data_IF_969866984289
#
_entry.id   IF_969866984289
#
_cell.length_a   1.000
_cell.length_b   1.000
_cell.length_c   1.000
_cell.angle_alpha   90.00
_cell.angle_beta   90.00
_cell.angle_gamma   90.00
#
_symmetry.space_group_name_H-M   'P 1'
#
loop_
_entity.id
_entity.type
_entity.pdbx_description
1 polymer ?
#
# COMPACT_ATOMS: atom_id res chain seq x y z
N UNK A 1 1.43 56.68 21.30
CA UNK A 1 2.20 56.23 20.13
C UNK A 1 3.60 55.14 20.27
N UNK A 2 4.38 55.73 21.11
CA UNK A 2 5.30 54.88 21.75
C UNK A 2 4.61 53.38 22.22
N UNK A 3 3.56 52.94 22.95
CA UNK A 3 3.51 52.01 23.33
C UNK A 3 2.84 50.77 22.15
N UNK A 4 2.35 51.69 21.05
CA UNK A 4 1.33 51.14 20.31
C UNK A 4 2.79 50.23 19.32
N UNK A 5 3.68 51.19 18.97
CA UNK A 5 4.99 50.64 18.23
C UNK A 5 5.35 49.79 18.89
N UNK A 6 5.80 49.89 20.44
CA UNK A 6 6.55 49.00 21.10
C UNK A 6 5.55 47.11 21.01
N UNK A 7 4.68 47.51 21.77
CA UNK A 7 3.51 46.19 21.11
C UNK A 7 3.36 45.68 19.79
N UNK A 8 3.54 46.09 18.32
CA UNK A 8 3.66 45.80 17.12
C UNK A 8 4.62 45.25 17.46
N UNK A 9 6.21 45.50 17.77
CA UNK A 9 7.50 44.94 17.37
C UNK A 9 7.29 43.85 18.47
N UNK A 10 7.05 43.47 19.55
CA UNK A 10 7.02 42.64 20.25
C UNK A 10 6.15 41.49 19.73
N UNK A 11 4.90 42.11 18.99
CA UNK A 11 4.51 40.88 18.21
C UNK A 11 5.00 40.44 16.80
N UNK A 12 5.79 41.23 16.10
CA UNK A 12 6.45 41.31 15.02
C UNK A 12 7.73 40.18 15.62
N UNK A 13 8.24 40.15 16.40
CA UNK A 13 9.21 39.25 17.43
C UNK A 13 8.93 38.11 17.04
N UNK A 14 7.67 37.85 18.08
CA UNK A 14 7.12 36.74 18.13
C UNK A 14 6.99 35.90 17.08
N UNK A 15 6.37 36.61 16.09
CA UNK A 15 6.00 35.61 15.11
C UNK A 15 6.87 35.26 14.42
N UNK A 16 8.21 36.05 14.37
CA UNK A 16 9.45 35.59 13.46
C UNK A 16 9.96 34.24 14.01
N UNK A 17 10.26 34.92 15.75
CA UNK A 17 10.64 33.32 16.44
C UNK A 17 9.67 32.14 16.40
N UNK A 18 8.25 32.33 16.54
CA UNK A 18 7.64 31.22 16.11
C UNK A 18 8.04 30.52 14.95
N UNK A 19 7.84 30.92 13.92
CA UNK A 19 8.32 30.93 12.38
C UNK A 19 9.76 30.06 12.08
N UNK A 20 10.96 30.35 13.02
CA UNK A 20 11.99 30.13 13.13
C UNK A 20 11.81 28.89 13.55
N UNK A 21 11.63 28.68 14.46
CA UNK A 21 11.13 27.77 15.75
C UNK A 21 10.71 26.37 14.83
N UNK A 22 9.60 26.24 13.95
CA UNK A 22 8.78 25.40 13.92
C UNK A 22 9.08 25.16 12.30
N UNK A 23 9.99 25.90 11.96
CA UNK A 23 10.92 25.70 10.44
C UNK A 23 10.97 24.61 10.27
N UNK A 24 10.62 23.88 9.23
CA UNK A 24 10.58 21.98 9.14
C UNK A 24 12.06 22.02 8.61
N UNK A 25 12.88 21.45 9.26
CA UNK A 25 14.29 20.66 9.58
C UNK A 25 14.47 19.44 8.74
N UNK A 26 13.45 18.37 9.46
CA UNK A 26 13.73 16.87 9.10
C UNK A 26 12.23 16.65 8.60
N UNK A 27 12.39 15.58 8.05
CA UNK A 27 10.58 14.99 8.25
C UNK A 27 10.95 13.03 8.12
N UNK A 28 10.64 12.65 9.18
CA UNK A 28 10.46 11.07 9.66
C UNK A 28 9.56 10.24 9.08
N UNK A 29 10.05 9.48 8.17
CA UNK A 29 8.72 8.59 7.52
C UNK A 29 9.37 7.46 7.84
N UNK A 30 8.26 6.82 8.32
CA UNK A 30 7.79 5.20 8.91
C UNK A 30 6.34 4.46 8.24
N UNK A 31 6.51 3.13 8.23
CA UNK A 31 5.61 2.14 7.80
C UNK A 31 5.30 2.02 5.95
N UNK A 32 6.55 2.43 5.57
CA UNK A 32 6.40 2.17 4.42
C UNK A 32 7.48 1.20 3.89
N UNK A 33 7.31 0.11 2.64
CA UNK A 33 7.40 -0.58 2.46
C UNK A 33 7.98 -0.87 0.54
N UNK A 34 7.19 -0.34 0.20
CA UNK A 34 7.24 0.06 -1.35
C UNK A 34 7.62 1.25 -1.62
N UNK A 35 6.43 2.25 -0.83
CA UNK A 35 6.87 3.39 -1.45
C UNK A 35 8.04 4.41 -0.83
N UNK A 36 8.35 5.43 -1.66
CA UNK A 36 10.00 5.61 -2.04
C UNK A 36 9.31 7.16 -0.51
N UNK A 37 10.59 7.14 0.42
CA UNK A 37 9.95 8.23 1.22
C UNK A 37 10.09 9.60 0.34
N UNK A 38 10.65 9.52 -0.07
CA UNK A 38 11.01 11.00 -1.29
C UNK A 38 9.31 11.51 -1.65
N UNK A 39 8.93 10.25 -2.32
CA UNK A 39 7.61 10.37 -3.09
C UNK A 39 6.31 11.30 -1.82
N UNK A 40 6.16 10.26 -0.59
CA UNK A 40 5.75 11.12 0.65
C UNK A 40 6.22 12.06 0.85
N UNK A 41 7.59 12.43 1.35
CA UNK A 41 7.97 13.79 1.75
C UNK A 41 7.85 14.68 0.63
N UNK A 42 7.11 14.50 -0.67
CA UNK A 42 7.73 15.67 -2.00
C UNK A 42 5.69 16.06 -1.73
N UNK A 43 4.85 15.04 -1.29
CA UNK A 43 3.58 15.10 -1.63
C UNK A 43 3.06 15.90 -0.07
N UNK A 44 3.71 16.05 0.56
CA UNK A 44 3.80 17.31 2.14
C UNK A 44 4.21 18.33 1.57
N UNK A 45 5.44 18.74 1.05
CA UNK A 45 5.77 20.13 0.67
C UNK A 45 5.10 20.77 -0.82
N UNK A 46 3.96 20.37 -1.20
CA UNK A 46 3.54 20.79 -2.27
C UNK A 46 3.31 22.61 -2.05
N UNK A 47 2.67 22.59 -0.89
CA UNK A 47 2.05 23.75 -0.27
C UNK A 47 2.80 24.90 0.40
N UNK A 48 2.58 26.20 -0.27
CA UNK A 48 3.54 27.46 0.18
C UNK A 48 4.01 27.25 1.93
N UNK A 49 3.25 26.76 2.59
CA UNK A 49 3.61 27.05 3.89
C UNK A 49 3.81 25.51 4.87
N UNK A 50 4.65 24.51 3.83
CA UNK A 50 4.74 23.17 3.82
C UNK A 50 5.83 22.99 4.89
N UNK A 51 6.85 24.47 4.81
CA UNK A 51 8.07 24.64 5.89
C UNK A 51 7.88 24.28 7.11
N UNK A 52 6.00 24.98 7.18
CA UNK A 52 5.91 24.80 9.00
C UNK A 52 5.58 24.11 9.46
N UNK A 53 6.09 23.48 10.40
CA UNK A 53 5.44 21.79 10.95
C UNK A 53 4.60 22.02 11.49
N UNK A 54 4.00 22.95 12.33
CA UNK A 54 2.67 23.06 12.88
C UNK A 54 1.66 23.52 11.31
N UNK A 55 1.80 23.97 10.34
CA UNK A 55 1.03 23.89 9.28
C UNK A 55 0.58 22.78 9.02
N UNK A 56 1.29 21.71 8.86
CA UNK A 56 1.84 20.37 8.35
C UNK A 56 0.87 19.17 9.52
N UNK A 57 1.34 19.65 10.91
CA UNK A 57 0.32 18.82 11.95
C UNK A 57 -1.22 19.26 11.66
N UNK A 58 -1.54 20.88 11.32
CA UNK A 58 -2.76 21.25 11.74
C UNK A 58 -3.89 20.67 9.79
N UNK A 59 -3.10 20.61 9.03
CA UNK A 59 -3.18 20.52 7.49
C UNK A 59 -3.83 18.66 7.71
N UNK A 60 -2.51 17.96 8.01
CA UNK A 60 -2.62 16.23 7.68
C UNK A 60 -3.98 16.19 9.06
N UNK A 61 -4.25 16.77 10.02
CA UNK A 61 -5.06 15.99 10.81
C UNK A 61 -6.47 17.02 11.26
N UNK A 62 -6.52 18.16 10.77
CA UNK A 62 -8.03 18.61 10.37
C UNK A 62 -8.48 19.13 8.66
N UNK A 63 -7.69 19.59 8.18
CA UNK A 63 -7.59 19.58 6.58
C UNK A 63 -7.96 18.63 5.35
N UNK A 64 -8.84 18.81 4.68
CA UNK A 64 -8.32 18.26 3.44
C UNK A 64 -7.33 18.13 2.90
N UNK A 65 -6.82 17.02 2.21
CA UNK A 65 -5.27 16.59 2.09
C UNK A 65 -5.66 15.94 0.85
N UNK A 66 -4.54 15.55 -0.19
CA UNK A 66 -4.33 14.76 -1.08
C UNK A 66 -3.07 14.07 -0.30
N UNK A 67 -3.16 12.26 -0.21
CA UNK A 67 -2.43 11.35 0.18
C UNK A 67 -1.70 10.21 -1.76
N UNK A 68 -0.82 9.86 -1.10
CA UNK A 68 0.22 9.33 -2.12
C UNK A 68 -0.79 7.86 -3.08
N UNK A 69 -1.29 8.23 -3.48
CA UNK A 69 -1.90 6.74 -4.09
C UNK A 69 -1.39 5.60 -3.95
N UNK A 70 -0.42 5.35 -3.49
CA UNK A 70 0.32 3.73 -3.07
C UNK A 70 0.13 3.61 -1.80
N UNK A 71 -0.71 4.93 -0.70
CA UNK A 71 -1.18 4.85 0.89
C UNK A 71 -2.63 4.16 0.80
N UNK A 72 -2.85 4.06 2.24
CA UNK A 72 -4.22 3.57 2.71
C UNK A 72 -4.47 5.12 3.37
N UNK A 73 -3.31 5.28 4.52
CA UNK A 73 -3.25 6.36 5.47
C UNK A 73 -2.04 6.81 5.89
N UNK A 74 -2.59 8.15 6.13
CA UNK A 74 -0.88 9.08 6.93
C UNK A 74 -1.28 9.38 7.63
N UNK A 75 -0.41 9.32 9.22
CA UNK A 75 -0.60 10.08 10.07
C UNK A 75 0.74 10.96 9.91
N UNK A 76 0.47 12.24 10.68
CA UNK A 76 1.35 13.45 11.03
C UNK A 76 1.29 13.41 12.42
N UNK A 77 2.44 13.64 12.99
CA UNK A 77 3.11 13.86 14.26
C UNK A 77 4.12 14.89 14.42
N UNK A 78 4.47 15.39 15.37
CA UNK A 78 5.77 16.31 15.68
C UNK A 78 6.14 15.40 16.47
N UNK A 79 7.70 15.46 16.27
CA UNK A 79 8.91 14.43 17.16
C UNK A 79 9.50 15.69 17.63
N UNK A 80 9.83 16.95 17.37
CA UNK A 80 10.31 18.21 17.74
C UNK A 80 9.27 18.88 17.18
N UNK A 81 9.86 20.85 17.54
CA UNK A 81 9.27 22.06 16.83
C UNK A 81 9.61 22.01 15.06
N UNK A 82 10.54 21.57 15.17
CA UNK A 82 11.36 21.59 13.33
C UNK A 82 11.15 19.57 12.98
N UNK A 83 11.20 18.75 13.67
CA UNK A 83 10.99 17.41 13.46
C UNK A 83 9.61 16.58 12.88
N UNK A 84 9.03 16.87 11.56
CA UNK A 84 7.55 16.41 11.64
C UNK A 84 8.03 14.81 11.32
N UNK A 85 7.25 13.87 12.08
CA UNK A 85 6.82 12.27 12.42
C UNK A 85 5.85 12.19 11.28
N UNK A 86 5.87 11.43 10.02
CA UNK A 86 5.29 10.76 9.34
C UNK A 86 5.05 9.13 9.86
N UNK A 87 3.73 8.49 9.78
CA UNK A 87 3.68 7.16 10.05
C UNK A 87 2.44 7.03 9.25
N UNK A 88 3.03 6.28 7.74
CA UNK A 88 1.87 5.90 6.42
C UNK A 88 1.50 4.38 7.03
N UNK A 89 0.70 4.03 6.08
CA UNK A 89 0.03 2.47 5.63
C UNK A 89 -0.22 2.40 4.47
N UNK A 90 0.63 1.59 3.86
CA UNK A 90 0.48 1.81 2.59
C UNK A 90 -1.02 0.22 2.24
N UNK A 91 -1.11 0.38 0.68
CA UNK A 91 -2.04 -0.63 0.52
C UNK A 91 -1.75 -1.39 0.38
N UNK A 92 -2.64 -2.72 0.93
CA UNK A 92 -2.19 -4.29 0.88
C UNK A 92 -1.95 -4.76 -0.16
N UNK A 93 -0.92 -5.61 -1.12
CA UNK A 93 -0.98 -5.60 -2.06
C UNK A 93 -1.17 -7.48 -1.66
N UNK A 94 -2.12 -7.85 -2.65
CA UNK A 94 -2.62 -9.64 -2.39
C UNK A 94 -2.13 -10.09 -3.15
N UNK A 95 -1.67 -9.76 -4.24
CA UNK A 95 -1.07 -10.43 -5.85
C UNK A 95 -0.32 -9.66 -6.77
N UNK A 96 0.45 -10.22 -7.73
CA UNK A 96 0.97 -9.70 -8.68
C UNK A 96 0.63 -10.16 -9.98
N UNK A 97 0.89 -9.30 -11.46
CA UNK A 97 1.15 -9.99 -12.73
C UNK A 97 2.73 -9.80 -13.42
N UNK A 98 2.86 -10.84 -13.75
CA UNK A 98 3.91 -10.83 -14.52
C UNK A 98 3.89 -9.90 -15.91
N UNK A 99 4.59 -8.70 -16.29
CA UNK A 99 4.86 -8.39 -17.69
C UNK A 99 5.85 -8.43 -18.68
N UNK A 100 6.45 -9.48 -17.94
CA UNK A 100 7.89 -10.09 -18.39
C UNK A 100 9.07 -9.05 -17.96
N UNK A 101 8.88 -7.71 -18.23
CA UNK A 101 9.70 -6.51 -17.83
C UNK A 101 10.00 -6.15 -16.46
N UNK A 102 8.72 -5.98 -16.06
CA UNK A 102 8.79 -5.62 -14.82
C UNK A 102 6.85 -6.35 -14.01
N UNK A 103 7.36 -6.54 -12.94
CA UNK A 103 6.13 -7.15 -11.45
C UNK A 103 5.40 -5.92 -11.63
N UNK A 104 3.70 -6.12 -11.97
CA UNK A 104 2.16 -5.17 -11.43
C UNK A 104 1.80 -5.57 -10.09
N UNK A 105 2.06 -5.16 -9.02
CA UNK A 105 1.40 -5.74 -7.62
C UNK A 105 0.18 -4.45 -7.74
N UNK A 106 -0.59 -5.26 -7.33
CA UNK A 106 -2.11 -4.69 -7.18
C UNK A 106 -2.84 -5.23 -5.80
N UNK A 107 -3.56 -4.39 -5.26
CA UNK A 107 -4.38 -4.05 -4.44
C UNK A 107 -6.10 -4.79 -4.39
N UNK A 108 -6.61 -4.80 -2.96
CA UNK A 108 -8.13 -6.04 -3.45
C UNK A 108 -8.69 -5.71 -4.34
N UNK A 109 -9.02 -4.05 -4.71
CA UNK A 109 -10.04 -3.43 -5.41
C UNK A 109 -8.86 -3.81 -7.36
N UNK A 110 -8.08 -4.59 -7.27
CA UNK A 110 -7.44 -4.72 -8.81
C UNK A 110 -6.81 -4.04 -8.96
N UNK A 111 -6.55 -2.66 -8.37
CA UNK A 111 -5.42 -1.30 -8.88
C UNK A 111 -4.32 -1.79 -8.26
N UNK A 112 -3.63 -1.58 -9.54
CA UNK A 112 -1.86 -1.40 -9.37
C UNK A 112 -1.58 -0.23 -8.66
N UNK A 113 -0.79 -0.68 -7.92
CA UNK A 113 0.03 0.29 -6.56
C UNK A 113 1.32 0.12 -6.55
N UNK A 114 1.76 -0.74 -7.17
CA UNK A 114 3.17 -0.38 -7.40
C UNK A 114 3.84 -1.20 -8.20
N UNK A 115 5.24 -1.08 -9.29
CA UNK A 115 6.08 -1.96 -9.69
C UNK A 115 6.95 -2.06 -9.71
N UNK A 116 7.71 -2.95 -9.93
CA UNK A 116 8.88 -3.34 -9.25
C UNK A 116 9.72 -4.68 -10.50
N UNK A 117 10.92 -4.49 -10.71
CA UNK A 117 11.61 -5.90 -11.60
C UNK A 117 11.49 -6.49 -10.94
N UNK A 118 11.91 -6.43 -9.73
CA UNK A 118 12.09 -7.42 -8.29
C UNK A 118 11.05 -7.93 -7.96
N UNK A 119 11.06 -9.60 -7.30
CA UNK A 119 10.30 -10.29 -7.07
C UNK A 119 10.20 -9.75 -5.48
N UNK A 120 8.89 -9.88 -4.82
CA UNK A 120 8.41 -9.76 -3.57
C UNK A 120 7.95 -11.13 -3.09
N UNK A 121 8.81 -11.42 -2.08
CA UNK A 121 8.42 -12.49 -1.38
C UNK A 121 7.11 -12.79 -0.63
N UNK A 122 6.14 -13.84 -0.47
CA UNK A 122 4.78 -13.75 0.11
C UNK A 122 4.14 -13.57 -0.89
N UNK A 123 4.26 -12.54 -2.19
CA UNK A 123 3.36 -12.38 -2.94
C UNK A 123 2.60 -13.26 -4.07
N UNK A 124 1.68 -13.52 -4.24
CA UNK A 124 1.55 -14.90 -5.25
C UNK A 124 1.25 -14.21 -6.72
N UNK A 125 1.76 -14.53 -7.99
CA UNK A 125 1.48 -14.53 -8.93
C UNK A 125 -0.02 -14.76 -9.47
N UNK A 126 -0.53 -14.04 -10.03
CA UNK A 126 -1.94 -14.15 -10.79
C UNK A 126 -1.55 -14.62 -12.24
N UNK A 127 -2.39 -15.58 -12.64
CA UNK A 127 -2.04 -16.66 -13.53
C UNK A 127 -3.27 -16.98 -14.78
N UNK A 128 -3.65 -17.22 -15.46
CA UNK A 128 -5.03 -17.43 -16.46
C UNK A 128 -5.94 -16.28 -16.88
N UNK A 129 -5.35 -14.60 -16.54
CA UNK A 129 -6.39 -13.71 -16.72
C UNK A 129 -5.98 -12.68 -17.84
N UNK A 130 -6.14 -12.56 -18.61
CA UNK A 130 -5.59 -11.44 -19.95
C UNK A 130 -5.78 -10.01 -19.46
N UNK A 131 -4.98 -9.76 -18.60
CA UNK A 131 -5.05 -8.38 -18.25
C UNK A 131 -4.00 -7.26 -19.02
N UNK A 132 -3.95 -7.32 -20.00
CA UNK A 132 -3.43 -6.20 -20.83
C UNK A 132 -2.47 -5.53 -20.20
N UNK A 133 -1.47 -4.78 -20.87
CA UNK A 133 -0.83 -3.54 -20.51
C UNK A 133 -1.27 -3.16 -18.77
N UNK A 134 -1.05 -3.31 -17.99
CA UNK A 134 -1.23 -2.37 -16.45
C UNK A 134 -0.60 -1.08 -16.17
N UNK A 135 -1.33 0.21 -15.89
CA UNK A 135 -0.88 1.26 -15.53
C UNK A 135 -0.74 1.54 -14.18
N UNK A 136 0.27 2.30 -13.97
CA UNK A 136 0.28 2.27 -12.05
C UNK A 136 -1.07 3.37 -11.77
N UNK A 137 -1.31 2.78 -10.25
CA UNK A 137 -2.47 3.48 -9.93
C UNK A 137 -4.18 3.67 -10.46
N UNK A 138 -3.86 2.74 -11.65
CA UNK A 138 -5.15 2.48 -12.40
C UNK A 138 -5.58 0.94 -12.47
N UNK A 139 -7.14 0.71 -12.17
CA UNK A 139 -7.57 -0.46 -12.34
C UNK A 139 -7.20 -1.59 -13.01
N UNK A 140 -6.71 -3.00 -13.55
CA UNK A 140 -6.71 -4.01 -14.02
C UNK A 140 -7.95 -3.71 -15.28
N UNK A 141 -6.90 -3.86 -16.39
CA UNK A 141 -8.67 -4.04 -17.74
C UNK A 141 -8.48 -5.36 -17.86
N UNK A 142 -9.89 -6.07 -17.85
CA UNK A 142 -9.54 -7.54 -18.01
C UNK A 142 -10.60 -7.81 -19.17
N UNK A 143 -10.97 -8.80 -19.49
CA UNK A 143 -11.77 -9.13 -20.54
C UNK A 143 -12.99 -10.01 -19.43
N UNK A 144 -12.94 -10.55 -19.21
CA UNK A 144 -13.91 -10.95 -18.08
C UNK A 144 -14.19 -10.07 -16.45
N UNK A 145 -14.64 -9.25 -15.86
CA UNK A 145 -14.93 -8.33 -14.81
C UNK A 145 -14.94 -9.73 -13.71
N UNK A 146 -16.50 -10.56 -13.80
CA UNK A 146 -16.67 -12.20 -13.41
C UNK A 146 -15.63 -13.01 -12.50
N UNK A 147 -14.21 -13.00 -13.91
CA UNK A 147 -12.92 -14.03 -13.35
C UNK A 147 -12.15 -13.10 -12.69
N UNK A 148 -11.86 -11.71 -12.88
CA UNK A 148 -11.00 -10.88 -12.11
C UNK A 148 -11.72 -10.51 -10.71
N UNK A 149 -12.93 -10.54 -10.14
CA UNK A 149 -13.64 -10.56 -9.03
C UNK A 149 -13.35 -11.81 -7.99
N UNK A 150 -13.74 -12.87 -9.21
CA UNK A 150 -13.49 -14.09 -8.46
C UNK A 150 -12.35 -14.55 -7.76
N UNK A 151 -10.84 -14.33 -8.69
CA UNK A 151 -9.81 -14.39 -8.27
C UNK A 151 -8.88 -12.98 -7.14
N UNK A 152 -9.52 -12.10 -7.30
CA UNK A 152 -9.56 -10.57 -6.36
C UNK A 152 -9.98 -11.36 -5.11
N UNK A 153 -11.13 -12.36 -4.82
CA UNK A 153 -11.51 -12.78 -3.72
C UNK A 153 -10.78 -13.70 -3.29
N UNK A 154 -10.24 -14.83 -3.80
CA UNK A 154 -9.64 -15.97 -3.27
C UNK A 154 -7.85 -15.10 -2.97
N UNK A 155 -7.74 -13.79 -3.68
CA UNK A 155 -6.53 -13.49 -3.12
C UNK A 155 -6.31 -12.79 -1.90
N UNK A 156 -7.47 -12.20 -1.39
CA UNK A 156 -8.02 -11.66 -0.32
C UNK A 156 -8.18 -12.74 0.76
N UNK A 157 -8.42 -13.93 0.82
CA UNK A 157 -8.52 -14.93 1.36
C UNK A 157 -7.27 -15.11 1.66
N UNK A 158 -6.64 -16.05 0.92
CA UNK A 158 -5.09 -16.41 1.09
C UNK A 158 -4.22 -15.49 1.57
N UNK A 159 -4.63 -14.33 1.85
CA UNK A 159 -4.33 -13.34 2.83
C UNK A 159 -4.81 -13.33 4.06
N UNK A 160 -6.34 -13.31 4.02
CA UNK A 160 -6.81 -13.68 5.49
C UNK A 160 -6.12 -14.52 6.61
N UNK A 161 -6.06 -15.84 5.54
CA UNK A 161 -5.59 -16.89 6.27
C UNK A 161 -3.71 -17.10 6.02
N UNK A 162 -3.29 -16.01 5.69
CA UNK A 162 -2.26 -16.00 5.86
C UNK A 162 -0.92 -17.22 4.92
N UNK A 163 -2.18 -17.54 4.03
CA UNK A 163 -1.25 -18.48 3.22
C UNK A 163 -0.30 -17.54 1.92
N UNK A 164 0.44 -18.63 1.71
CA UNK A 164 1.81 -18.13 0.98
C UNK A 164 1.67 -19.09 -0.19
N UNK A 165 0.78 -19.10 -1.11
CA UNK A 165 1.00 -19.89 -2.59
C UNK A 165 1.90 -18.85 -3.41
N UNK A 166 2.96 -19.44 -3.76
CA UNK A 166 3.51 -18.80 -5.07
C UNK A 166 2.79 -18.66 -6.67
N UNK A 167 1.66 -19.32 -6.69
CA UNK A 167 0.81 -18.59 -7.28
C UNK A 167 -0.62 -18.89 -7.26
N UNK A 168 -1.68 -18.01 -7.91
CA UNK A 168 -2.85 -18.28 -8.34
C UNK A 168 -3.36 -18.11 -9.46
N UNK A 169 -3.67 -19.43 -9.79
CA UNK A 169 -4.09 -19.74 -11.26
C UNK A 169 -5.40 -19.99 -11.81
N UNK A 170 -5.90 -19.13 -12.76
CA UNK A 170 -7.42 -19.94 -13.06
C UNK A 170 -7.32 -20.79 -14.44
N UNK A 171 -7.56 -22.12 -14.35
CA UNK A 171 -7.68 -22.91 -15.38
C UNK A 171 -8.82 -23.88 -14.94
N UNK A 172 -8.97 -24.65 -16.16
CA UNK A 172 -10.56 -25.97 -16.34
C UNK A 172 -11.70 -24.78 -15.29
N UNK A 173 -11.82 -24.03 -15.69
CA UNK A 173 -12.94 -23.00 -15.39
C UNK A 173 -13.00 -23.26 -13.64
N UNK A 174 -11.87 -23.38 -13.05
CA UNK A 174 -11.54 -23.29 -11.52
C UNK A 174 -10.08 -22.68 -11.32
N UNK A 175 -10.11 -21.85 -9.70
CA UNK A 175 -9.16 -21.48 -9.38
C UNK A 175 -8.61 -22.20 -8.21
N UNK A 176 -6.58 -22.71 -8.66
CA UNK A 176 -6.24 -23.39 -8.07
C UNK A 176 -5.14 -22.20 -7.33
N UNK A 177 -4.73 -22.99 -6.88
CA UNK A 177 -2.99 -22.38 -5.51
C UNK A 177 -2.09 -23.28 -5.48
N UNK A 178 -1.34 -22.95 -6.13
CA UNK A 178 0.25 -23.67 -6.11
C UNK A 178 0.98 -23.37 -4.82
N UNK A 179 1.61 -24.50 -4.37
CA UNK A 179 2.42 -24.36 -3.24
C UNK A 179 3.90 -25.02 -3.50
N UNK A 180 4.54 -24.68 -4.29
CA UNK A 180 5.77 -25.64 -4.66
C UNK A 180 4.74 -26.33 -6.11
N UNK A 181 5.11 -27.77 -5.48
CA UNK A 181 5.01 -28.96 -6.24
C UNK A 181 3.41 -29.28 -5.83
N UNK A 182 2.69 -28.68 -4.94
CA UNK A 182 1.35 -29.32 -4.19
C UNK A 182 0.54 -28.46 -4.86
N UNK A 183 -0.96 -28.75 -5.84
CA UNK A 183 -1.78 -27.84 -6.12
C UNK A 183 -2.88 -28.25 -5.69
N UNK A 184 -3.90 -27.12 -5.03
CA UNK A 184 -4.76 -27.15 -4.30
C UNK A 184 -5.97 -26.44 -5.27
N UNK A 185 -6.65 -27.44 -5.94
CA UNK A 185 -8.14 -26.92 -6.53
C UNK A 185 -9.25 -26.77 -5.89
N UNK A 186 -9.31 -25.46 -5.66
CA UNK A 186 -10.56 -24.91 -4.92
C UNK A 186 -11.85 -25.04 -5.64
N UNK A 187 -11.36 -25.03 -6.70
CA UNK A 187 -12.90 -25.25 -8.44
C UNK A 187 -13.49 -23.73 -8.15
N UNK A 188 -15.11 -23.94 -7.95
CA UNK A 188 -15.53 -22.75 -8.28
C UNK A 188 -16.49 -22.19 -6.80
N UNK A 189 -16.64 -23.26 -6.16
CA UNK A 189 -16.96 -23.23 -4.60
C UNK A 189 -15.97 -22.83 -3.67
N UNK A 190 -15.51 -22.09 -3.36
CA UNK A 190 -14.49 -21.15 -2.62
C UNK A 190 -15.00 -20.95 -1.00
N UNK A 191 -15.35 -22.26 -0.20
CA UNK A 191 -16.28 -21.79 1.16
C UNK A 191 -14.87 -21.47 2.09
N UNK A 192 -15.32 -20.65 3.25
CA UNK A 192 -14.36 -20.30 4.41
C UNK A 192 -13.53 -21.81 4.76
N UNK A 193 -14.46 -22.75 4.66
CA UNK A 193 -14.36 -23.63 5.56
C UNK A 193 -12.79 -24.67 4.88
N UNK A 194 -13.16 -24.59 3.38
CA UNK A 194 -11.85 -24.70 2.74
C UNK A 194 -10.66 -24.39 3.03
N UNK A 195 -10.70 -22.92 2.60
CA UNK A 195 -9.75 -21.95 3.13
C UNK A 195 -8.86 -22.32 4.42
N UNK A 196 -9.46 -22.10 5.39
CA UNK A 196 -9.37 -22.37 6.68
C UNK A 196 -8.38 -24.05 7.01
N UNK A 197 -9.30 -24.70 5.94
CA UNK A 197 -7.98 -26.22 6.21
C UNK A 197 -7.22 -26.37 5.38
N UNK A 198 -6.13 -25.37 4.07
CA UNK A 198 -5.72 -25.44 3.30
C UNK A 198 -4.19 -25.05 4.38
N UNK A 199 -4.03 -24.50 5.45
CA UNK A 199 -2.77 -24.50 5.81
C UNK A 199 -1.95 -25.67 6.56
N UNK A 200 -3.24 -26.51 7.48
CA UNK A 200 -2.84 -27.35 8.55
C UNK A 200 -2.41 -28.67 7.56
N UNK A 201 -3.02 -28.64 6.10
CA UNK A 201 -3.28 -29.79 5.07
C UNK A 201 -1.67 -30.02 4.25
N UNK A 202 -1.36 -28.34 3.60
CA UNK A 202 -0.17 -28.15 3.45
C UNK A 202 1.00 -28.68 4.40
N UNK A 203 1.24 -28.11 5.80
CA UNK A 203 2.06 -27.70 6.41
C UNK A 203 2.01 -29.51 6.98
N UNK A 204 1.70 -30.37 6.52
CA UNK A 204 1.58 -32.04 6.70
C UNK A 204 2.31 -32.35 5.38
N UNK A 205 1.94 -31.85 4.48
CA UNK A 205 3.03 -32.57 3.08
C UNK A 205 3.62 -31.68 2.55
N UNK A 206 4.45 -31.24 3.20
CA UNK A 206 5.99 -30.26 3.31
C UNK A 206 6.91 -31.67 2.53
N UNK A 207 7.33 -31.14 1.43
CA UNK A 207 8.56 -32.06 0.77
C UNK A 207 7.73 -32.93 -0.18
N UNK A 208 6.26 -33.25 -0.01
CA UNK A 208 5.54 -34.17 -1.16
C UNK A 208 4.94 -33.35 -2.06
N UNK A 209 4.50 -33.87 -3.91
CA UNK A 209 4.13 -32.99 -4.73
C UNK A 209 2.70 -33.92 -4.83
N UNK A 210 1.47 -33.31 -5.51
CA UNK A 210 0.02 -33.93 -5.58
C UNK A 210 -0.56 -32.89 -5.48
N UNK A 211 -1.72 -33.60 -5.81
CA UNK A 211 -3.03 -32.46 -6.18
C UNK A 211 -3.92 -32.51 -4.86
N UNK A 212 -4.54 -31.85 -4.89
CA UNK A 212 -5.57 -31.50 -3.28
C UNK A 212 -6.42 -31.16 -4.16
#
# INVERSE_FOLDING_TARGET
VYALVTLVLAIAIIVIGFGLLFYVQKIEVSGNDYTENEVITESMQKDTLSFNSVYLLVKYRFLKHDTPKSLDSMKVSLKSPWTVKVTVKEKTIIGYLDEGSEYAYFDKDGKIVHKSTELRDGVPGIEGIDAGSTKLYQKMKVKSHKLLQAILNVAVEVKNYNLTPDRIVYEDDGINLYFGAICVQLGTDITTEKMAQISPIIAKLEGKSGVL
#
